data_IF_545089674314
#
_entry.id   IF_545089674314
#
_cell.length_a   1.000
_cell.length_b   1.000
_cell.length_c   1.000
_cell.angle_alpha   90.00
_cell.angle_beta   90.00
_cell.angle_gamma   90.00
#
_symmetry.space_group_name_H-M   'P 1'
#
loop_
_entity.id
_entity.type
_entity.pdbx_description
1 polymer ?
#
# COMPACT_ATOMS: atom_id res chain seq x y z
N UNK A 1 2.06 3.58 13.81
CA UNK A 1 2.60 4.22 14.97
C UNK A 1 3.98 4.74 15.01
N UNK A 2 4.90 3.37 14.04
CA UNK A 2 6.15 3.39 13.94
C UNK A 2 6.44 4.66 13.22
N UNK A 3 5.72 5.19 11.95
CA UNK A 3 6.30 5.68 11.05
C UNK A 3 6.04 7.68 11.53
N UNK A 4 5.05 7.58 12.94
CA UNK A 4 4.82 8.82 13.55
C UNK A 4 5.79 9.33 14.65
N UNK A 5 7.06 8.28 14.39
CA UNK A 5 8.15 8.66 15.21
C UNK A 5 9.25 8.96 14.35
N UNK A 6 9.05 8.57 12.86
CA UNK A 6 10.36 9.18 11.87
C UNK A 6 10.58 10.46 11.22
N UNK A 7 9.20 11.32 11.57
CA UNK A 7 8.67 12.34 11.34
C UNK A 7 8.37 13.31 12.40
N UNK A 8 9.25 14.24 12.63
CA UNK A 8 8.33 14.95 13.81
C UNK A 8 7.46 15.78 13.76
N UNK A 9 5.99 15.50 13.70
CA UNK A 9 5.01 16.37 13.78
C UNK A 9 4.68 17.37 14.88
N UNK A 10 4.92 18.77 14.56
CA UNK A 10 4.29 19.89 15.69
C UNK A 10 3.42 19.87 15.40
N UNK A 11 2.86 20.63 16.71
CA UNK A 11 1.73 21.15 17.18
C UNK A 11 1.01 21.75 16.20
N UNK A 12 1.25 21.42 14.70
CA UNK A 12 0.11 22.30 13.92
C UNK A 12 -0.51 21.08 12.38
N UNK A 13 0.58 20.00 12.95
CA UNK A 13 0.76 19.08 11.73
C UNK A 13 0.30 18.08 11.94
N UNK A 14 -1.02 17.61 11.79
CA UNK A 14 -1.43 16.37 12.14
C UNK A 14 -1.45 14.66 10.69
N UNK A 15 -1.36 13.73 11.33
CA UNK A 15 -1.17 12.53 10.01
C UNK A 15 -2.70 12.91 9.15
N UNK A 16 -3.92 13.24 9.75
CA UNK A 16 -5.02 13.21 8.75
C UNK A 16 -4.14 15.08 7.58
N UNK A 17 -3.71 15.37 7.95
CA UNK A 17 -3.26 16.59 7.47
C UNK A 17 -2.22 15.93 6.30
N UNK A 18 -0.94 15.46 6.73
CA UNK A 18 -0.24 14.25 5.77
C UNK A 18 -1.07 13.28 4.96
N UNK A 19 -2.10 13.05 4.91
CA UNK A 19 -2.75 11.65 4.45
C UNK A 19 -3.28 12.54 3.38
N UNK A 20 -4.62 13.65 3.74
CA UNK A 20 -5.26 14.35 2.52
C UNK A 20 -3.49 14.83 1.18
N UNK A 21 -3.16 15.51 1.94
CA UNK A 21 -2.23 15.96 0.94
C UNK A 21 -1.13 14.46 0.09
N UNK A 22 -1.16 13.74 0.56
CA UNK A 22 -0.48 12.37 -0.10
C UNK A 22 -1.99 12.06 -1.06
N UNK A 23 -3.07 12.03 -0.52
CA UNK A 23 -4.32 11.91 -1.84
C UNK A 23 -4.10 12.45 -2.71
N UNK A 24 -4.30 13.95 -2.22
CA UNK A 24 -4.47 14.93 -3.62
C UNK A 24 -2.96 14.87 -4.44
N UNK A 25 -1.80 14.78 -3.52
CA UNK A 25 -0.26 14.54 -5.05
C UNK A 25 -0.80 13.25 -5.94
N UNK A 26 -1.28 12.21 -4.85
CA UNK A 26 -1.26 10.69 -6.21
C UNK A 26 -1.52 10.56 -6.82
N UNK A 27 -3.25 11.55 -7.01
CA UNK A 27 -4.06 11.90 -8.22
C UNK A 27 -4.03 13.16 -9.06
N UNK A 28 -2.77 13.69 -8.86
CA UNK A 28 -1.62 14.40 -9.43
C UNK A 28 -0.48 14.12 -10.71
N UNK A 29 -0.04 12.81 -10.11
CA UNK A 29 0.87 12.19 -10.56
C UNK A 29 0.75 10.54 -10.96
N UNK A 30 -0.65 10.22 -10.98
CA UNK A 30 -1.14 8.99 -11.35
C UNK A 30 -1.41 9.41 -13.41
N UNK A 31 -1.73 10.61 -13.68
CA UNK A 31 -1.72 10.98 -14.92
C UNK A 31 -0.67 10.63 -15.75
N UNK A 32 0.58 10.83 -14.71
CA UNK A 32 1.97 10.90 -15.60
C UNK A 32 2.58 9.45 -15.42
N UNK A 33 2.23 8.74 -14.57
CA UNK A 33 2.45 7.38 -15.05
C UNK A 33 1.33 6.13 -16.45
N UNK A 34 0.76 7.03 -16.57
CA UNK A 34 0.03 6.71 -17.60
C UNK A 34 -0.05 7.29 -18.95
N UNK A 35 0.65 7.72 -19.06
CA UNK A 35 1.32 8.75 -19.90
C UNK A 35 3.16 8.07 -20.14
N UNK A 36 3.55 7.52 -19.38
CA UNK A 36 4.98 6.74 -18.72
C UNK A 36 5.64 7.39 -18.86
N UNK A 37 5.63 8.75 -18.17
CA UNK A 37 7.00 9.74 -18.10
C UNK A 37 7.27 9.53 -16.41
N UNK A 38 6.47 8.81 -15.52
CA UNK A 38 6.86 8.00 -14.02
C UNK A 38 6.55 6.51 -14.55
N UNK A 39 7.62 5.93 -13.29
CA UNK A 39 7.27 4.82 -13.32
C UNK A 39 6.25 4.76 -11.87
N UNK A 40 5.73 3.73 -11.33
CA UNK A 40 5.49 3.42 -10.20
C UNK A 40 6.17 3.65 -8.83
N UNK A 41 7.39 3.49 -9.24
CA UNK A 41 8.58 3.72 -8.09
C UNK A 41 8.65 5.04 -7.99
N UNK A 42 9.12 5.72 -9.07
CA UNK A 42 9.07 7.52 -9.15
C UNK A 42 7.87 7.93 -8.53
N UNK A 43 6.69 7.54 -9.07
CA UNK A 43 5.40 7.88 -7.86
C UNK A 43 4.93 8.03 -6.65
N UNK A 44 5.70 6.69 -5.79
CA UNK A 44 6.07 6.67 -4.73
C UNK A 44 6.98 7.50 -3.92
N UNK A 45 7.91 7.66 -4.23
CA UNK A 45 8.79 8.96 -3.67
C UNK A 45 8.38 10.22 -4.12
N UNK A 46 8.24 10.47 -5.25
CA UNK A 46 7.78 11.61 -5.80
C UNK A 46 6.38 12.35 -4.51
N UNK A 47 5.70 11.53 -4.69
CA UNK A 47 4.05 12.02 -3.73
C UNK A 47 4.29 12.15 -2.70
N UNK A 48 5.45 11.42 -1.71
CA UNK A 48 6.19 11.79 -0.37
C UNK A 48 6.57 12.61 -0.42
N UNK A 49 7.68 12.86 -1.25
CA UNK A 49 8.16 14.07 -1.52
C UNK A 49 7.92 15.44 -1.60
N UNK A 50 6.48 15.81 -2.29
CA UNK A 50 5.60 16.45 -2.68
C UNK A 50 4.80 17.09 -1.19
N UNK A 51 4.46 16.13 -0.57
CA UNK A 51 3.67 16.59 0.82
C UNK A 51 4.77 16.73 1.93
N UNK A 52 6.08 16.51 2.15
CA UNK A 52 7.23 17.15 3.36
C UNK A 52 7.50 18.47 2.51
N UNK A 53 7.63 18.59 1.53
CA UNK A 53 8.06 20.03 0.81
C UNK A 53 6.80 21.13 0.82
N UNK A 54 5.52 20.36 0.92
CA UNK A 54 4.54 21.40 1.20
C UNK A 54 4.24 22.05 2.22
N UNK A 55 4.66 21.18 3.51
CA UNK A 55 4.67 21.42 4.68
C UNK A 55 5.84 21.98 4.94
N UNK A 56 7.33 22.20 4.38
CA UNK A 56 8.51 22.57 4.57
C UNK A 56 9.09 21.66 5.48
N UNK A 57 8.68 19.90 5.32
CA UNK A 57 9.68 19.69 6.27
C UNK A 57 10.85 18.55 5.97
N UNK A 58 12.36 19.10 6.32
CA UNK A 58 13.27 18.75 6.24
C UNK A 58 13.37 17.13 6.27
N UNK A 59 13.65 16.47 5.15
CA UNK A 59 13.93 15.36 5.09
C UNK A 59 15.53 14.64 4.16
N UNK A 60 15.84 13.11 4.53
CA UNK A 60 17.09 12.82 3.92
C UNK A 60 16.69 11.61 3.00
N UNK A 61 17.40 12.16 1.56
CA UNK A 61 16.78 11.24 0.58
C UNK A 61 16.86 10.33 0.85
N UNK A 62 17.59 9.27 1.74
CA UNK A 62 17.43 8.06 1.75
C UNK A 62 15.88 7.99 2.84
N UNK A 63 15.43 8.64 3.68
CA UNK A 63 14.14 8.60 4.16
C UNK A 63 12.96 8.12 2.56
N UNK A 64 13.17 9.44 1.76
CA UNK A 64 12.16 9.13 0.55
C UNK A 64 12.25 7.48 0.30
N UNK A 65 13.33 7.03 -0.34
CA UNK A 65 13.71 6.00 -0.43
C UNK A 65 13.03 4.85 0.11
N UNK A 66 13.53 4.99 1.27
CA UNK A 66 12.84 3.81 2.38
C UNK A 66 11.54 3.87 2.61
N UNK A 67 10.77 5.21 2.61
CA UNK A 67 9.49 5.39 3.18
C UNK A 67 8.25 4.51 2.94
N UNK A 68 8.08 3.88 1.52
CA UNK A 68 7.30 2.82 1.18
C UNK A 68 7.52 1.43 1.80
N UNK A 69 8.83 1.14 1.94
CA UNK A 69 8.87 -0.30 2.36
C UNK A 69 9.00 -0.08 3.99
N UNK A 70 9.01 0.70 4.32
CA UNK A 70 8.09 0.62 5.95
C UNK A 70 7.39 0.75 6.11
N UNK A 71 6.71 1.86 5.67
CA UNK A 71 5.00 1.92 5.41
C UNK A 71 4.51 0.79 4.87
N UNK A 72 4.92 0.05 4.26
CA UNK A 72 4.43 -1.65 3.77
C UNK A 72 4.41 -2.41 4.22
N UNK A 73 5.66 -2.53 5.85
CA UNK A 73 5.95 -3.50 6.52
C UNK A 73 4.98 -3.22 7.40
N UNK A 74 4.76 -2.10 8.11
CA UNK A 74 3.64 -1.97 9.40
C UNK A 74 2.70 -2.00 8.50
N UNK A 75 1.99 -2.23 7.66
CA UNK A 75 0.77 -2.13 7.33
C UNK A 75 0.55 -3.62 6.69
N UNK A 76 1.77 -4.40 6.75
CA UNK A 76 1.48 -5.91 6.35
C UNK A 76 1.64 -6.53 8.10
N UNK A 77 2.07 -5.79 8.91
CA UNK A 77 2.16 -6.03 10.65
C UNK A 77 0.73 -6.04 11.21
N UNK A 78 -0.02 -5.32 10.80
CA UNK A 78 -1.28 -4.96 11.52
C UNK A 78 -2.43 -5.83 10.32
N UNK A 79 -2.09 -6.49 9.44
CA UNK A 79 -3.06 -7.69 8.55
C UNK A 79 -3.20 -8.53 10.08
N UNK A 80 -4.82 -8.78 10.73
CA UNK A 80 -4.87 -10.25 11.65
C UNK A 80 -5.95 -10.89 10.64
N UNK A 81 -5.73 -11.98 11.08
CA UNK A 81 -6.93 -13.28 10.02
C UNK A 81 -8.11 -13.07 10.66
N UNK A 82 -9.03 -13.40 9.65
CA UNK A 82 -10.39 -13.65 10.02
C UNK A 82 -10.80 -15.14 10.26
N UNK A 83 -10.28 -15.66 11.37
CA UNK A 83 -11.00 -17.29 11.71
C UNK A 83 -12.67 -17.25 11.68
N UNK A 84 -13.31 -16.45 11.31
CA UNK A 84 -14.55 -16.66 11.14
C UNK A 84 -15.22 -16.70 9.28
N UNK A 85 -14.43 -15.70 8.53
CA UNK A 85 -14.14 -15.45 7.37
C UNK A 85 -13.50 -16.82 6.53
N UNK A 86 -12.27 -17.37 7.24
CA UNK A 86 -11.62 -18.40 6.71
C UNK A 86 -12.47 -19.33 6.89
N UNK A 87 -13.28 -19.94 8.08
CA UNK A 87 -14.09 -20.45 8.31
C UNK A 87 -14.99 -20.97 6.71
N UNK A 88 -15.88 -19.87 6.62
CA UNK A 88 -16.83 -19.44 5.57
C UNK A 88 -16.57 -19.89 4.17
N UNK A 89 -15.63 -19.08 3.74
CA UNK A 89 -14.57 -19.08 2.63
C UNK A 89 -14.33 -20.81 2.19
N UNK A 90 -13.60 -21.81 3.73
CA UNK A 90 -13.36 -22.96 3.06
C UNK A 90 -14.75 -23.65 2.99
N UNK A 91 -16.21 -23.57 3.66
CA UNK A 91 -17.10 -23.76 3.49
C UNK A 91 -17.83 -23.90 2.02
N UNK A 92 -17.61 -22.82 1.66
CA UNK A 92 -18.26 -22.12 0.35
C UNK A 92 -17.53 -23.04 -0.93
N UNK A 93 -16.24 -23.03 -0.76
CA UNK A 93 -15.22 -24.11 -1.48
C UNK A 93 -15.82 -26.01 -1.67
N UNK A 94 -16.44 -26.01 -0.69
CA UNK A 94 -16.72 -27.50 -0.78
C UNK A 94 -17.95 -27.54 -2.27
N UNK A 95 -18.43 -26.34 -2.41
CA UNK A 95 -19.92 -26.29 -3.63
C UNK A 95 -19.28 -25.41 -4.41
N UNK A 96 -18.24 -24.89 -4.30
CA UNK A 96 -18.10 -23.46 -5.47
C UNK A 96 -16.50 -23.52 -5.79
N UNK A 97 -15.99 -23.69 -7.21
CA UNK A 97 -14.47 -23.17 -6.85
C UNK A 97 -14.36 -21.85 -6.65
N UNK A 98 -13.29 -21.52 -5.71
CA UNK A 98 -13.24 -20.03 -5.56
C UNK A 98 -11.66 -20.01 -6.33
N UNK A 99 -11.28 -18.60 -6.70
CA UNK A 99 -10.46 -18.09 -7.45
C UNK A 99 -9.97 -16.68 -6.72
N UNK A 100 -8.63 -16.32 -5.97
CA UNK A 100 -8.29 -14.89 -5.99
C UNK A 100 -8.22 -13.81 -7.11
N UNK A 101 -8.70 -13.13 -7.62
CA UNK A 101 -8.10 -11.85 -8.70
C UNK A 101 -7.55 -10.59 -7.62
N UNK A 102 -6.38 -10.71 -8.25
CA UNK A 102 -6.20 -9.19 -7.86
C UNK A 102 -4.86 -8.78 -8.59
N UNK A 103 -5.98 -7.17 -8.82
CA UNK A 103 -4.74 -6.74 -9.41
C UNK A 103 -3.44 -5.93 -8.29
N UNK A 104 -2.64 -5.79 -8.63
CA UNK A 104 -1.03 -5.64 -8.08
C UNK A 104 -0.10 -6.24 -8.20
N UNK A 105 0.99 -5.51 -7.49
CA UNK A 105 2.62 -6.07 -7.41
C UNK A 105 2.30 -6.97 -6.90
N UNK A 106 3.23 -7.94 -7.52
CA UNK A 106 3.25 -9.76 -7.23
C UNK A 106 3.47 -9.91 -5.66
N UNK A 107 4.38 -9.56 -5.13
CA UNK A 107 4.77 -9.62 -4.42
C UNK A 107 4.19 -9.46 -2.78
N UNK A 108 3.80 -8.06 -2.79
CA UNK A 108 2.51 -7.44 -2.03
C UNK A 108 1.32 -8.28 -1.55
N UNK A 109 0.87 -8.40 -2.76
CA UNK A 109 -0.16 -9.06 -2.76
C UNK A 109 -0.33 -10.55 -2.01
N UNK A 110 0.48 -11.30 -2.60
CA UNK A 110 0.97 -12.70 -2.11
C UNK A 110 1.64 -12.58 -0.54
N UNK A 111 1.73 -11.53 0.06
CA UNK A 111 2.29 -11.61 1.48
C UNK A 111 1.11 -11.14 2.29
N UNK A 112 0.25 -10.51 1.76
CA UNK A 112 -1.39 -9.83 2.44
C UNK A 112 -2.17 -11.01 2.40
N UNK A 113 -2.74 -12.28 1.57
CA UNK A 113 -2.96 -13.13 1.20
C UNK A 113 -2.87 -14.33 2.40
N UNK A 114 -1.20 -14.13 2.38
CA UNK A 114 -0.28 -15.28 3.60
C UNK A 114 -0.70 -14.94 4.55
N UNK A 115 -0.69 -13.73 4.83
CA UNK A 115 -0.78 -13.19 6.34
C UNK A 115 -2.80 -12.95 6.80
N UNK A 116 -3.18 -13.19 6.02
CA UNK A 116 -4.70 -13.19 5.99
C UNK A 116 -5.13 -14.69 6.46
N UNK A 117 -3.93 -15.74 5.95
CA UNK A 117 -4.40 -17.00 5.99
C UNK A 117 -5.00 -17.50 4.73
N UNK A 118 -5.22 -16.93 3.67
CA UNK A 118 -5.76 -17.99 2.34
C UNK A 118 -4.95 -18.08 1.33
N UNK A 119 -3.34 -18.40 2.12
CA UNK A 119 -2.45 -18.99 1.58
C UNK A 119 -2.87 -20.50 1.26
N UNK A 120 -2.81 -21.15 -0.09
CA UNK A 120 -2.67 -21.99 -0.37
C UNK A 120 -4.46 -22.65 -0.56
N UNK A 121 -4.91 -21.99 0.04
CA UNK A 121 -6.56 -22.29 -0.12
C UNK A 121 -7.22 -21.86 -1.18
N UNK A 122 -6.64 -21.13 -2.08
CA UNK A 122 -7.65 -20.83 -3.29
C UNK A 122 -6.38 -20.76 -4.40
N UNK A 123 -6.71 -21.12 -5.82
CA UNK A 123 -5.79 -20.70 -6.87
C UNK A 123 -5.97 -19.11 -7.20
N UNK A 124 -4.32 -18.47 -6.82
CA UNK A 124 -4.00 -16.71 -6.86
C UNK A 124 -3.74 -16.37 -8.39
N UNK A 125 -4.24 -15.34 -8.83
CA UNK A 125 -3.92 -15.13 -10.18
C UNK A 125 -3.80 -13.20 -9.72
N UNK A 126 -2.51 -12.70 -10.02
CA UNK A 126 -2.40 -11.09 -9.69
C UNK A 126 -1.79 -11.15 -11.08
N UNK A 127 -2.49 -9.84 -11.45
CA UNK A 127 -2.02 -9.43 -12.89
C UNK A 127 -1.94 -7.71 -12.80
N UNK A 128 -0.77 -7.52 -12.49
CA UNK A 128 -0.23 -6.09 -12.99
C UNK A 128 -0.92 -5.31 -14.16
N UNK A 129 -1.95 -4.88 -14.02
CA UNK A 129 -2.58 -4.31 -14.63
C UNK A 129 -2.69 -2.92 -14.09
N UNK A 130 -1.53 -2.16 -14.66
CA UNK A 130 -1.70 -0.87 -14.47
C UNK A 130 -3.13 -0.16 -14.81
N UNK A 131 -3.62 0.04 -13.73
CA UNK A 131 -5.06 0.30 -13.66
C UNK A 131 -5.24 1.52 -14.74
N UNK A 132 -6.82 1.19 -15.15
CA UNK A 132 -6.97 2.01 -16.77
C UNK A 132 -7.48 3.57 -15.80
#
# INVERSE_FOLDING_TARGET
>A
KVFLDLITFDSGFSIDDFMWKYHEFDAQLWPQVHEGKLTIEQLREERVRMVLDYYAINYKENFIRLFFDIFLTVLLEEIESDSTLLAKMKELSENYRIAILSNGESWEQREKIRRFGFENMFPVYIYAETGF
#
